data_IF_265561839615
#
_entry.id   IF_265561839615
#
_cell.length_a   1.000
_cell.length_b   1.000
_cell.length_c   1.000
_cell.angle_alpha   90.00
_cell.angle_beta   90.00
_cell.angle_gamma   90.00
#
_symmetry.space_group_name_H-M   'P 1'
#
loop_
_entity.id
_entity.type
_entity.pdbx_description
1 polymer ?
#
# COMPACT_ATOMS: atom_id res chain seq x y z
N UNK A 1 10.38 10.98 14.17
CA UNK A 1 9.95 12.41 12.88
C UNK A 1 10.55 11.66 11.30
N UNK A 2 11.51 11.07 11.24
CA UNK A 2 11.83 10.75 9.73
C UNK A 2 10.75 9.57 9.03
N UNK A 3 10.53 8.67 10.04
CA UNK A 3 9.61 7.38 9.20
C UNK A 3 8.09 8.10 8.94
N UNK A 4 7.42 9.18 9.22
CA UNK A 4 6.51 9.97 8.82
C UNK A 4 6.84 10.36 7.44
N UNK A 5 8.08 11.27 7.52
CA UNK A 5 8.72 12.05 6.34
C UNK A 5 8.91 11.08 5.16
N UNK A 6 9.46 10.08 5.59
CA UNK A 6 9.65 8.73 4.73
C UNK A 6 8.21 8.33 4.15
N UNK A 7 7.25 8.14 4.22
CA UNK A 7 6.35 7.90 4.28
C UNK A 7 5.53 8.99 3.40
N UNK A 8 5.47 9.96 3.82
CA UNK A 8 4.83 11.03 2.92
C UNK A 8 5.75 11.04 1.50
N UNK A 9 6.89 11.22 1.49
CA UNK A 9 7.96 11.50 0.73
C UNK A 9 7.41 9.99 -0.64
N UNK A 10 7.02 8.84 -0.17
CA UNK A 10 6.67 7.85 -1.40
C UNK A 10 5.16 8.17 -0.96
N UNK A 11 4.40 8.84 -0.62
CA UNK A 11 3.10 8.75 -0.62
C UNK A 11 1.98 7.56 -0.01
N UNK A 12 2.98 7.07 1.15
CA UNK A 12 2.51 5.87 1.68
C UNK A 12 1.73 6.80 3.26
N UNK A 13 1.82 7.56 3.37
CA UNK A 13 1.50 8.10 4.78
C UNK A 13 0.15 8.62 4.06
N UNK A 14 -0.80 8.04 5.67
CA UNK A 14 -2.49 7.52 5.63
C UNK A 14 -2.87 8.27 6.65
N UNK A 15 -4.04 8.81 6.58
CA UNK A 15 -5.02 9.50 7.57
C UNK A 15 -5.52 8.17 8.56
N UNK A 16 -5.84 8.35 9.94
CA UNK A 16 -6.64 7.23 10.65
C UNK A 16 -7.84 7.26 9.25
N UNK A 17 -8.48 7.13 8.85
CA UNK A 17 -9.45 6.62 7.53
C UNK A 17 -8.96 6.36 6.31
N UNK A 18 -7.84 6.04 6.46
CA UNK A 18 -7.41 5.64 5.20
C UNK A 18 -7.76 6.18 4.12
N UNK A 19 -7.82 7.75 3.91
CA UNK A 19 -7.01 8.89 2.71
C UNK A 19 -5.50 9.12 2.83
N UNK A 20 -4.96 8.94 2.09
CA UNK A 20 -3.62 9.39 1.47
C UNK A 20 -3.14 11.20 2.06
N UNK A 21 -2.25 10.94 2.78
CA UNK A 21 -2.00 12.83 3.11
C UNK A 21 -1.18 13.20 1.73
N UNK A 22 -1.71 14.21 1.38
CA UNK A 22 -1.34 15.33 0.06
C UNK A 22 -0.59 16.73 0.56
N UNK A 23 -0.69 16.76 2.23
CA UNK A 23 -0.22 18.22 2.60
C UNK A 23 1.42 18.16 3.79
N UNK A 24 2.61 18.45 3.32
CA UNK A 24 3.60 18.50 4.07
C UNK A 24 3.35 19.01 5.54
N UNK A 25 2.33 20.27 5.54
CA UNK A 25 1.92 20.34 6.41
C UNK A 25 1.54 19.73 7.51
N UNK A 26 0.36 18.77 6.75
CA UNK A 26 -0.23 17.83 7.49
C UNK A 26 0.87 16.53 7.78
N UNK A 27 1.43 16.32 7.01
CA UNK A 27 2.40 15.19 7.65
C UNK A 27 3.58 15.80 8.51
N UNK A 28 4.01 16.78 8.84
CA UNK A 28 4.52 17.62 9.88
C UNK A 28 3.55 17.18 11.13
N UNK A 29 2.38 17.76 11.08
CA UNK A 29 1.84 18.13 12.52
C UNK A 29 1.33 16.34 12.74
N UNK A 30 1.40 15.12 12.19
CA UNK A 30 0.96 13.96 12.31
C UNK A 30 2.35 13.55 13.12
N UNK A 31 4.16 13.72 12.47
CA UNK A 31 5.12 13.08 12.69
C UNK A 31 5.25 14.11 14.42
N UNK A 32 4.81 15.38 14.74
CA UNK A 32 4.98 15.88 15.97
C UNK A 32 4.34 15.26 16.76
N UNK A 33 2.88 14.97 16.60
CA UNK A 33 1.86 13.65 17.26
C UNK A 33 2.73 12.80 17.81
N UNK A 34 2.79 11.86 16.56
CA UNK A 34 3.56 10.78 16.81
C UNK A 34 4.62 11.00 17.50
N UNK A 35 5.29 11.52 17.81
CA UNK A 35 6.90 11.93 18.25
C UNK A 35 6.24 12.10 20.07
N UNK A 36 5.06 12.68 19.85
CA UNK A 36 5.12 13.18 21.44
C UNK A 36 5.44 14.32 21.44
N UNK A 37 5.90 15.35 20.53
CA UNK A 37 6.17 16.67 20.78
C UNK A 37 4.99 17.78 20.47
N UNK A 38 3.50 17.19 20.10
CA UNK A 38 2.15 17.96 19.70
C UNK A 38 2.24 19.10 21.14
N UNK A 39 2.32 20.64 20.93
CA UNK A 39 1.93 21.20 21.35
C UNK A 39 0.14 21.38 21.78
N UNK A 40 -0.81 20.74 21.41
CA UNK A 40 -1.79 20.70 20.85
C UNK A 40 -2.94 19.77 22.33
N UNK A 41 -1.47 18.62 22.84
CA UNK A 41 -2.36 17.40 23.69
C UNK A 41 -1.49 17.80 25.22
N UNK A 42 -1.75 17.49 25.88
CA UNK A 42 -1.49 16.97 27.34
C UNK A 42 0.30 15.92 27.06
N UNK A 43 0.90 16.51 28.00
CA UNK A 43 2.32 15.49 27.93
C UNK A 43 1.71 13.88 28.47
N UNK A 44 0.87 13.42 28.74
CA UNK A 44 0.43 12.40 29.53
C UNK A 44 0.02 11.36 27.72
N UNK A 45 -1.10 12.25 26.97
CA UNK A 45 -1.31 11.53 25.96
C UNK A 45 -0.07 11.51 24.78
N UNK A 46 0.45 12.58 24.70
CA UNK A 46 1.93 12.95 23.80
C UNK A 46 3.11 11.42 24.69
N UNK A 47 3.07 11.16 25.88
CA UNK A 47 3.99 10.04 26.15
C UNK A 47 3.13 8.38 25.21
N UNK A 48 2.02 8.24 25.58
CA UNK A 48 0.73 7.51 25.32
C UNK A 48 1.23 6.85 23.98
N UNK A 49 1.39 8.55 22.88
CA UNK A 49 1.25 8.31 21.51
C UNK A 49 2.16 7.63 21.09
N UNK A 50 3.55 8.76 21.55
CA UNK A 50 5.18 8.16 21.22
C UNK A 50 5.36 6.65 21.76
N UNK A 51 5.18 5.74 22.90
CA UNK A 51 4.71 4.78 23.07
C UNK A 51 4.33 3.69 22.04
N UNK A 52 3.34 4.42 21.63
CA UNK A 52 2.31 3.09 20.68
C UNK A 52 3.07 3.53 18.98
N UNK A 53 3.67 4.60 18.90
CA UNK A 53 3.87 4.66 17.47
C UNK A 53 5.35 3.62 17.92
N UNK A 54 6.36 4.13 19.04
CA UNK A 54 7.79 2.87 19.36
C UNK A 54 6.83 0.84 18.74
N UNK A 55 6.20 1.35 19.39
CA UNK A 55 5.96 -0.42 19.54
C UNK A 55 4.94 -0.80 18.36
N UNK A 56 4.55 -0.11 17.36
CA UNK A 56 4.44 0.14 16.17
C UNK A 56 5.57 -0.48 14.89
N UNK A 57 6.30 0.48 15.20
CA UNK A 57 7.63 -0.05 14.65
C UNK A 57 8.95 -0.78 14.69
N UNK A 58 8.74 -1.41 16.24
CA UNK A 58 9.00 -2.47 16.86
C UNK A 58 8.99 -3.90 16.13
N UNK A 59 6.90 -3.69 15.62
CA UNK A 59 6.23 -4.92 15.38
C UNK A 59 6.48 -4.68 13.85
N UNK A 60 7.42 -3.62 13.17
CA UNK A 60 7.51 -3.70 11.63
C UNK A 60 5.97 -2.97 10.75
N UNK A 61 4.87 -2.63 11.70
CA UNK A 61 3.93 -2.24 10.79
C UNK A 61 3.68 -0.75 10.65
N UNK A 62 4.75 -0.62 9.95
CA UNK A 62 5.34 0.81 9.13
C UNK A 62 4.35 0.99 7.59
N UNK A 63 4.17 2.30 7.56
CA UNK A 63 3.36 2.58 5.91
C UNK A 63 4.41 1.62 4.78
N UNK A 64 5.55 2.17 5.22
CA UNK A 64 5.83 1.12 3.91
C UNK A 64 6.52 -0.68 4.51
N UNK A 65 5.92 -1.26 5.17
CA UNK A 65 5.65 -2.56 5.32
C UNK A 65 4.51 -2.80 4.75
N UNK A 66 3.02 -1.95 5.02
CA UNK A 66 2.25 -2.59 4.78
C UNK A 66 1.94 -2.25 3.02
N UNK A 67 2.62 -1.18 2.65
CA UNK A 67 2.58 -0.91 1.31
C UNK A 67 3.40 -1.95 0.42
N UNK A 68 4.65 -2.66 0.98
CA UNK A 68 5.41 -3.36 0.32
C UNK A 68 4.71 -4.78 0.68
N UNK A 69 3.89 -5.15 1.99
CA UNK A 69 3.17 -6.39 1.98
C UNK A 69 1.68 -6.01 1.20
N UNK A 70 1.27 -5.22 0.42
CA UNK A 70 0.23 -5.23 -0.48
C UNK A 70 0.96 -5.20 -1.56
N UNK A 71 1.96 -4.76 -1.92
CA UNK A 71 2.83 -5.34 -3.07
C UNK A 71 2.65 -6.76 -3.35
N UNK A 72 3.59 -7.35 -2.28
CA UNK A 72 3.59 -8.70 -2.33
C UNK A 72 2.43 -9.37 -1.52
N UNK A 73 1.48 -9.07 -1.25
CA UNK A 73 0.25 -10.17 -0.87
C UNK A 73 -0.17 -10.56 -2.22
N UNK A 74 -0.19 -12.07 -2.62
CA UNK A 74 -0.76 -12.92 -3.45
C UNK A 74 -2.27 -12.82 -3.89
N UNK A 75 -3.01 -12.46 -2.70
CA UNK A 75 -4.09 -12.30 -2.44
C UNK A 75 -5.01 -11.01 -2.85
N UNK A 76 -3.79 -10.23 -2.84
CA UNK A 76 -4.09 -8.49 -2.88
C UNK A 76 -4.75 -7.69 -4.21
N UNK A 77 -5.65 -8.32 -4.60
CA UNK A 77 -6.49 -7.71 -5.91
C UNK A 77 -5.32 -7.15 -7.15
N UNK A 78 -4.40 -8.38 -7.45
CA UNK A 78 -3.69 -8.15 -8.68
C UNK A 78 -4.56 -9.14 -9.67
N UNK A 79 -6.06 -9.30 -9.61
CA UNK A 79 -7.26 -10.39 -10.29
C UNK A 79 -7.05 -9.26 -11.81
N UNK A 80 -6.05 -9.76 -12.31
CA UNK A 80 -5.89 -9.88 -13.84
C UNK A 80 -4.41 -10.66 -14.27
N UNK A 81 -4.55 -11.87 -13.67
CA UNK A 81 -3.13 -12.26 -14.31
C UNK A 81 -2.72 -12.04 -15.42
N UNK A 82 -1.27 -11.68 -15.06
CA UNK A 82 -0.34 -11.41 -16.17
C UNK A 82 -0.75 -11.57 -17.20
N UNK A 83 -0.05 -10.76 -18.39
CA UNK A 83 -0.73 -10.96 -19.19
C UNK A 83 0.17 -12.47 -19.95
N UNK A 84 1.16 -12.20 -19.82
CA UNK A 84 2.03 -14.14 -19.58
C UNK A 84 1.54 -14.77 -18.73
N UNK A 85 0.77 -14.66 -17.70
CA UNK A 85 -0.07 -15.93 -17.48
C UNK A 85 -1.52 -16.10 -18.43
N UNK A 86 -1.43 -14.96 -18.45
CA UNK A 86 -3.00 -15.52 -19.60
C UNK A 86 -2.63 -15.67 -20.42
N UNK A 87 -1.12 -15.42 -21.38
CA UNK A 87 -0.84 -15.90 -22.70
C UNK A 87 -0.67 -17.70 -22.38
N UNK A 88 0.09 -17.54 -21.44
CA UNK A 88 0.40 -19.31 -21.11
C UNK A 88 -0.79 -20.52 -20.73
N UNK A 89 -1.85 -19.96 -20.24
CA UNK A 89 -2.96 -20.45 -20.07
C UNK A 89 -3.58 -20.36 -21.62
N UNK A 90 -4.11 -19.30 -22.24
CA UNK A 90 -4.53 -19.37 -23.66
C UNK A 90 -3.54 -20.45 -24.24
N UNK A 91 -2.75 -20.80 -24.40
CA UNK A 91 -1.43 -21.79 -24.95
C UNK A 91 -2.07 -22.55 -24.90
N UNK A 92 -1.93 -23.24 -23.66
CA UNK A 92 -2.61 -24.45 -23.05
C UNK A 92 -4.16 -24.86 -22.98
N UNK A 93 -5.09 -23.83 -23.55
CA UNK A 93 -6.44 -23.92 -24.23
C UNK A 93 -6.41 -23.70 -25.82
N UNK A 94 -5.22 -23.60 -26.02
CA UNK A 94 -5.20 -23.46 -27.84
C UNK A 94 -6.16 -22.59 -28.20
N UNK A 95 -6.41 -21.10 -27.77
CA UNK A 95 -7.10 -20.19 -28.46
C UNK A 95 -6.19 -19.69 -29.15
N UNK A 96 -6.66 -19.37 -30.52
CA UNK A 96 -6.73 -18.84 -31.75
C UNK A 96 -6.58 -17.55 -31.79
N UNK A 97 -5.60 -16.96 -32.16
CA UNK A 97 -5.16 -15.23 -32.30
C UNK A 97 -4.59 -14.86 -31.19
N UNK A 98 -4.72 -15.70 -29.88
CA UNK A 98 -3.93 -15.60 -28.36
C UNK A 98 -2.54 -14.17 -28.56
N UNK A 99 -1.69 -14.80 -29.60
CA UNK A 99 -0.56 -14.08 -29.71
C UNK A 99 -0.61 -12.48 -30.07
N UNK A 100 -2.08 -12.26 -30.51
CA UNK A 100 -2.62 -10.80 -31.04
C UNK A 100 -2.95 -10.32 -29.92
N UNK A 101 -3.37 -10.94 -28.75
CA UNK A 101 -4.38 -10.75 -28.13
C UNK A 101 -3.86 -10.03 -26.72
N UNK A 102 -4.40 -8.31 -26.21
CA UNK A 102 -3.80 -8.00 -25.27
C UNK A 102 -4.38 -8.39 -23.60
N UNK A 103 -4.09 -8.04 -22.52
CA UNK A 103 -4.19 -8.82 -21.46
C UNK A 103 -5.69 -9.29 -21.20
N UNK A 104 -6.17 -7.77 -21.43
CA UNK A 104 -7.47 -7.98 -21.08
C UNK A 104 -8.36 -8.56 -22.51
N UNK A 105 -8.04 -8.65 -23.50
CA UNK A 105 -8.48 -9.63 -24.07
C UNK A 105 -8.18 -11.03 -24.30
N UNK A 106 -7.05 -11.57 -24.00
CA UNK A 106 -7.00 -13.05 -23.15
C UNK A 106 -7.73 -13.12 -22.09
N UNK A 107 -8.14 -12.39 -20.98
CA UNK A 107 -8.51 -12.73 -19.96
C UNK A 107 -10.42 -13.41 -20.29
N UNK A 108 -10.72 -11.99 -21.56
CA UNK A 108 -11.91 -12.57 -22.23
C UNK A 108 -12.18 -13.80 -22.64
N UNK A 109 -10.75 -13.94 -23.49
CA UNK A 109 -11.17 -14.97 -24.33
C UNK A 109 -11.22 -16.26 -23.39
N UNK A 110 -10.38 -16.40 -22.14
CA UNK A 110 -10.36 -17.45 -21.29
C UNK A 110 -11.66 -17.59 -20.73
N UNK A 111 -12.87 -16.63 -20.52
CA UNK A 111 -13.78 -17.06 -19.79
C UNK A 111 -14.86 -16.89 -20.60
N UNK A 112 -14.48 -16.59 -21.86
CA UNK A 112 -15.52 -17.06 -22.80
C UNK A 112 -16.18 -18.45 -23.30
N UNK A 113 -15.33 -19.47 -22.75
CA UNK A 113 -14.99 -20.88 -23.94
C UNK A 113 -15.34 -22.09 -22.72
#
# INVERSE_FOLDING_TARGET
MERVMHEFKHGELETRGGRKVKSPKQAIAIGLSEAGASNRQSPAENRRKLKRTKRKERHGRTGRAEAEGRRNDPTGNDKRDTRAALYAEAKRRDIPGRSRMNRDQLARALRRR
#
